data_IF_222313714513
#
_entry.id   IF_222313714513
#
_cell.length_a   1.000
_cell.length_b   1.000
_cell.length_c   1.000
_cell.angle_alpha   90.00
_cell.angle_beta   90.00
_cell.angle_gamma   90.00
#
_symmetry.space_group_name_H-M   'P 1'
#
loop_
_entity.id
_entity.type
_entity.pdbx_description
1 polymer ?
#
# COMPACT_ATOMS: atom_id res chain seq x y z
N UNK A 1 10.15 -8.92 52.69
CA UNK A 1 11.09 -8.29 52.72
C UNK A 1 11.89 -8.14 50.96
N UNK A 2 11.59 -6.97 50.26
CA UNK A 2 11.76 -7.19 48.95
C UNK A 2 12.35 -5.53 49.19
N UNK A 3 13.39 -5.69 48.36
CA UNK A 3 14.57 -4.04 48.45
C UNK A 3 13.68 -3.33 47.61
N UNK A 4 13.73 -2.15 48.37
CA UNK A 4 13.37 -0.76 47.71
C UNK A 4 14.72 -0.22 47.49
N UNK A 5 14.88 0.10 46.12
CA UNK A 5 15.93 1.24 46.30
C UNK A 5 17.27 0.63 45.56
N UNK A 6 16.87 1.73 43.70
CA UNK A 6 18.26 2.06 43.35
C UNK A 6 17.75 4.03 43.35
N UNK A 7 18.40 4.78 43.91
CA UNK A 7 18.32 6.37 43.82
C UNK A 7 19.42 6.97 42.49
N UNK A 8 18.81 7.11 41.40
CA UNK A 8 19.06 7.85 40.28
C UNK A 8 20.09 9.17 40.58
N UNK A 9 21.07 8.68 41.08
CA UNK A 9 21.83 10.36 41.07
C UNK A 9 21.67 10.86 40.34
N UNK A 10 21.28 12.14 40.24
CA UNK A 10 20.92 13.49 39.48
C UNK A 10 21.87 13.94 39.31
N UNK A 11 23.23 14.19 38.73
CA UNK A 11 24.94 15.19 38.88
C UNK A 11 23.67 16.68 38.50
N UNK A 12 23.40 17.06 38.97
CA UNK A 12 23.28 18.65 38.25
C UNK A 12 24.81 18.75 38.06
N UNK A 13 25.09 19.64 36.80
CA UNK A 13 26.19 20.07 36.13
C UNK A 13 25.41 21.64 36.11
N UNK A 14 26.16 22.64 37.32
CA UNK A 14 25.78 23.66 37.32
C UNK A 14 25.80 24.66 35.65
N UNK A 15 24.47 25.33 35.40
CA UNK A 15 24.94 25.90 34.33
C UNK A 15 25.71 26.98 34.01
N UNK A 16 26.62 26.67 33.19
CA UNK A 16 27.64 27.94 32.89
C UNK A 16 26.56 29.23 32.09
N UNK A 17 26.34 30.36 32.71
CA UNK A 17 25.68 31.69 32.16
C UNK A 17 26.14 32.27 30.86
N UNK A 18 27.47 32.17 30.75
CA UNK A 18 28.34 32.17 29.66
C UNK A 18 27.90 31.08 28.51
N UNK A 19 26.96 30.21 28.05
CA UNK A 19 26.91 29.21 26.98
C UNK A 19 25.57 29.26 27.12
N UNK A 20 25.18 29.36 25.47
CA UNK A 20 23.80 29.48 25.32
C UNK A 20 23.87 28.89 24.29
N UNK A 21 22.63 28.06 23.47
CA UNK A 21 22.63 27.18 22.69
C UNK A 21 21.04 27.41 22.06
N UNK A 22 20.95 27.45 21.08
CA UNK A 22 19.37 27.38 20.44
C UNK A 22 19.01 26.79 18.83
N UNK A 23 18.51 26.13 18.64
CA UNK A 23 18.07 25.08 17.49
C UNK A 23 16.94 25.83 16.81
N UNK A 24 16.81 25.58 15.35
CA UNK A 24 15.35 25.52 14.43
C UNK A 24 15.76 24.70 13.58
N UNK A 25 14.71 24.06 13.02
CA UNK A 25 15.11 22.59 11.98
C UNK A 25 13.90 23.68 11.25
N UNK A 26 14.53 24.04 9.64
CA UNK A 26 13.80 24.31 8.60
C UNK A 26 13.72 23.77 7.21
N UNK A 27 14.63 22.71 7.27
CA UNK A 27 13.78 21.54 5.69
C UNK A 27 14.46 20.65 6.66
N UNK A 28 13.83 19.54 5.65
CA UNK A 28 14.01 18.01 6.11
C UNK A 28 13.52 17.72 4.83
N UNK A 29 14.72 16.95 4.20
CA UNK A 29 14.57 16.27 2.66
C UNK A 29 14.64 14.40 3.12
N UNK A 30 14.03 13.74 2.81
CA UNK A 30 14.39 12.06 2.79
C UNK A 30 15.03 11.95 1.39
N UNK A 31 16.13 11.44 1.61
CA UNK A 31 16.88 11.05 0.26
C UNK A 31 17.40 9.73 -0.40
N UNK A 32 16.57 8.69 0.16
CA UNK A 32 16.36 6.99 -0.38
C UNK A 32 15.10 6.96 -0.39
N UNK A 33 14.11 7.88 -0.56
CA UNK A 33 12.73 7.28 -0.36
C UNK A 33 12.79 7.17 -2.08
N UNK A 34 11.54 6.23 -2.63
CA UNK A 34 10.74 5.59 -3.46
C UNK A 34 10.09 7.28 -3.98
N UNK A 35 9.88 6.69 -5.24
CA UNK A 35 9.28 8.21 -6.08
C UNK A 35 8.13 7.73 -5.50
N UNK A 36 7.09 9.09 -5.51
CA UNK A 36 5.74 9.03 -4.99
C UNK A 36 5.47 10.38 -5.62
N UNK A 37 4.09 10.68 -5.83
CA UNK A 37 2.95 11.62 -5.94
C UNK A 37 1.53 12.07 -5.06
N UNK A 38 1.09 12.75 -4.91
CA UNK A 38 -0.43 13.01 -4.19
C UNK A 38 -1.00 13.36 -5.14
N UNK A 39 -2.42 13.20 -5.52
CA UNK A 39 -2.92 14.22 -6.50
C UNK A 39 -2.31 14.14 -7.93
N UNK A 40 -2.05 13.27 -8.45
CA UNK A 40 -0.78 12.75 -9.85
C UNK A 40 0.45 13.79 -9.87
N UNK A 41 0.33 14.42 -8.51
CA UNK A 41 2.34 16.05 -8.69
C UNK A 41 2.82 14.54 -8.02
N UNK A 42 4.37 14.66 -8.74
CA UNK A 42 5.45 14.34 -7.99
C UNK A 42 5.39 15.32 -6.80
N UNK A 43 6.06 14.47 -5.25
CA UNK A 43 6.15 14.81 -4.18
C UNK A 43 7.92 15.02 -4.56
N UNK A 44 8.61 16.60 -4.17
CA UNK A 44 9.31 16.77 -4.61
C UNK A 44 10.30 17.07 -3.04
N UNK A 45 11.59 17.27 -2.92
CA UNK A 45 12.22 17.11 -1.82
C UNK A 45 12.29 18.92 -1.75
N UNK A 46 12.58 20.06 -0.52
CA UNK A 46 12.02 19.38 0.86
C UNK A 46 10.48 18.62 1.38
N UNK A 47 10.92 17.54 2.33
CA UNK A 47 9.33 17.17 2.91
C UNK A 47 8.65 17.44 3.60
N UNK A 48 9.79 18.72 4.40
CA UNK A 48 9.62 19.90 5.44
C UNK A 48 9.91 21.07 4.91
N UNK A 49 8.83 21.92 4.83
CA UNK A 49 7.75 22.09 5.63
C UNK A 49 6.42 21.65 4.39
N UNK A 50 5.51 20.90 5.09
CA UNK A 50 4.48 20.67 4.90
C UNK A 50 3.19 20.83 5.19
N UNK A 51 1.75 20.60 4.17
CA UNK A 51 0.84 20.85 4.99
C UNK A 51 0.03 19.80 5.18
N UNK A 52 -0.39 20.06 7.08
CA UNK A 52 -1.41 18.94 7.06
C UNK A 52 -2.79 18.60 7.17
N UNK A 53 -3.54 17.77 7.02
CA UNK A 53 -4.64 17.56 6.51
C UNK A 53 -5.47 17.39 7.60
N UNK A 54 -7.04 17.25 7.57
CA UNK A 54 -7.84 17.38 9.18
C UNK A 54 -7.24 15.74 9.72
N UNK A 55 -7.25 14.38 8.74
CA UNK A 55 -6.82 13.16 9.12
C UNK A 55 -5.49 12.88 9.20
N UNK A 56 -5.03 14.12 9.59
CA UNK A 56 -3.25 13.69 10.17
C UNK A 56 -2.25 13.21 8.74
N UNK A 57 -2.50 13.85 7.40
CA UNK A 57 -2.00 13.34 6.81
C UNK A 57 -0.89 14.49 5.87
N UNK A 58 -0.44 14.40 5.41
CA UNK A 58 0.74 15.28 4.83
C UNK A 58 0.90 15.19 3.19
N UNK A 59 1.31 16.49 2.63
CA UNK A 59 1.18 16.47 1.87
C UNK A 59 2.56 16.12 1.22
N UNK A 60 3.38 16.16 2.29
CA UNK A 60 4.82 15.56 1.16
C UNK A 60 4.93 13.77 2.11
N UNK A 61 4.14 13.00 1.65
CA UNK A 61 4.81 11.55 2.30
C UNK A 61 5.59 11.09 1.42
N UNK A 62 6.29 10.48 2.09
CA UNK A 62 7.56 9.40 1.71
C UNK A 62 7.32 8.17 2.38
N UNK A 63 8.10 7.51 1.12
CA UNK A 63 8.07 5.89 0.72
C UNK A 63 9.33 5.98 1.02
N UNK A 64 9.43 4.22 1.97
CA UNK A 64 11.12 3.99 2.16
C UNK A 64 10.40 1.65 2.06
N UNK A 65 11.39 1.16 1.70
CA UNK A 65 11.64 0.09 2.09
C UNK A 65 11.49 -0.06 3.35
N UNK A 66 10.60 -1.23 3.56
CA UNK A 66 11.13 -1.79 5.50
C UNK A 66 12.06 -3.09 5.49
N UNK A 67 12.34 -2.99 6.32
CA UNK A 67 13.81 -4.19 6.51
C UNK A 67 14.79 -4.06 5.57
N UNK A 68 15.09 -2.74 5.24
CA UNK A 68 16.64 -2.11 4.75
C UNK A 68 17.53 -1.25 5.11
N UNK A 69 18.14 -1.61 6.50
CA UNK A 69 19.23 -1.37 7.74
C UNK A 69 20.19 -0.11 7.14
N UNK A 70 20.58 1.21 7.33
CA UNK A 70 21.33 1.75 7.34
C UNK A 70 20.82 2.84 5.76
N UNK A 71 19.36 2.76 5.66
CA UNK A 71 19.61 3.04 3.74
C UNK A 71 18.37 4.15 4.22
N UNK A 72 17.85 4.54 5.19
CA UNK A 72 16.71 5.09 5.47
C UNK A 72 17.27 6.67 6.16
N UNK A 73 17.77 7.71 5.44
CA UNK A 73 18.47 8.90 5.67
C UNK A 73 17.61 9.45 4.98
N UNK A 74 17.85 10.72 6.35
CA UNK A 74 17.43 12.37 5.78
C UNK A 74 18.36 12.72 6.07
N UNK A 75 18.06 14.46 5.43
CA UNK A 75 19.30 15.01 5.48
C UNK A 75 18.09 16.50 6.43
N UNK A 76 18.42 17.37 7.29
CA UNK A 76 18.11 18.01 8.04
C UNK A 76 18.62 19.64 8.25
N UNK A 77 18.40 20.36 7.13
CA UNK A 77 18.56 21.82 7.31
C UNK A 77 17.76 22.34 8.96
N UNK A 78 19.64 22.82 9.38
CA UNK A 78 18.91 23.65 11.17
C UNK A 78 19.56 24.98 10.75
N UNK A 79 19.12 25.71 11.50
CA UNK A 79 19.86 26.86 12.34
C UNK A 79 20.18 26.66 13.82
N UNK A 80 21.39 26.64 13.99
CA UNK A 80 22.17 27.12 15.19
C UNK A 80 22.34 28.52 15.44
N UNK A 81 22.09 29.00 17.14
CA UNK A 81 22.30 30.17 17.24
C UNK A 81 23.27 29.39 18.78
N UNK A 82 24.79 29.52 19.20
CA UNK A 82 25.27 29.08 20.06
C UNK A 82 26.42 30.45 21.27
N UNK A 83 26.72 30.43 21.56
CA UNK A 83 27.42 31.15 22.44
C UNK A 83 28.58 29.97 23.55
N UNK A 84 29.70 30.05 22.90
CA UNK A 84 30.36 28.82 23.88
C UNK A 84 30.28 27.52 24.26
N UNK A 85 29.97 27.32 22.61
CA UNK A 85 30.06 25.68 22.22
C UNK A 85 30.57 25.79 21.40
N UNK A 86 31.39 24.69 21.07
CA UNK A 86 32.49 24.13 19.70
C UNK A 86 32.04 22.56 19.55
N UNK A 87 33.00 22.26 18.50
CA UNK A 87 32.82 20.46 17.93
C UNK A 87 31.43 20.20 17.44
N UNK A 88 31.30 19.00 17.96
CA UNK A 88 29.71 18.11 17.24
C UNK A 88 28.63 17.84 18.46
N UNK A 89 27.71 18.28 18.35
CA UNK A 89 26.45 17.50 19.22
C UNK A 89 25.96 15.86 18.56
N UNK A 90 25.26 15.41 19.34
CA UNK A 90 23.98 14.25 18.86
C UNK A 90 23.27 14.55 18.63
N UNK A 91 22.65 14.75 16.95
CA UNK A 91 21.51 15.15 16.74
C UNK A 91 20.28 13.82 17.01
N UNK A 92 19.25 14.25 17.30
CA UNK A 92 18.53 12.53 17.74
C UNK A 92 16.95 13.27 17.48
N UNK A 93 16.14 12.45 16.09
CA UNK A 93 14.89 12.49 15.83
C UNK A 93 13.76 11.44 16.44
N UNK A 94 12.79 11.52 16.88
CA UNK A 94 12.02 10.80 17.37
C UNK A 94 10.26 10.88 17.01
N UNK A 95 9.98 9.64 16.27
CA UNK A 95 8.66 9.89 15.76
C UNK A 95 7.84 8.29 16.23
N UNK A 96 7.45 8.41 17.04
CA UNK A 96 6.94 7.15 18.22
C UNK A 96 7.64 6.12 18.58
N UNK A 97 8.04 5.24 17.89
CA UNK A 97 9.11 4.27 18.25
C UNK A 97 10.33 4.42 17.16
N UNK A 98 10.07 5.27 16.54
CA UNK A 98 11.71 5.40 14.94
C UNK A 98 12.16 6.20 15.79
N UNK A 99 14.05 6.11 16.02
CA UNK A 99 14.92 6.94 16.05
C UNK A 99 15.73 7.24 14.55
N UNK A 100 15.93 8.56 14.80
CA UNK A 100 16.86 9.06 13.51
C UNK A 100 18.17 9.63 14.74
N UNK A 101 19.10 8.80 14.33
CA UNK A 101 20.53 9.76 14.39
C UNK A 101 21.44 10.52 13.56
N UNK A 102 22.19 11.34 14.34
CA UNK A 102 23.49 12.32 13.54
C UNK A 102 24.21 13.33 13.61
N UNK A 103 25.06 13.74 13.34
CA UNK A 103 25.87 14.40 13.94
C UNK A 103 25.57 15.81 13.15
N UNK A 104 25.88 16.72 14.30
CA UNK A 104 25.55 18.40 14.00
C UNK A 104 26.49 19.42 14.66
N UNK A 105 26.91 20.38 13.57
CA UNK A 105 28.26 20.95 14.99
C UNK A 105 27.57 22.37 15.44
N UNK A 106 27.91 22.40 16.13
CA UNK A 106 27.52 23.36 17.39
C UNK A 106 27.54 24.91 17.34
N UNK A 107 28.53 25.08 16.70
CA UNK A 107 28.69 26.60 16.06
C UNK A 107 27.39 26.80 15.53
N UNK A 108 27.29 28.82 15.71
CA UNK A 108 26.20 29.35 15.50
C UNK A 108 26.23 28.98 13.76
N UNK A 109 25.07 29.17 12.91
CA UNK A 109 25.16 29.45 11.61
C UNK A 109 24.12 27.99 10.86
N UNK A 110 23.94 28.34 9.57
CA UNK A 110 23.02 27.29 9.35
C UNK A 110 23.76 25.77 8.83
N UNK A 111 23.45 25.08 9.51
CA UNK A 111 23.83 23.49 8.50
C UNK A 111 22.90 22.21 7.95
N UNK A 112 23.46 21.67 7.27
CA UNK A 112 22.78 20.39 6.63
C UNK A 112 23.60 19.32 7.20
N UNK A 113 22.54 18.22 8.11
CA UNK A 113 23.24 17.00 8.04
C UNK A 113 22.26 15.72 7.86
N UNK A 114 23.04 15.28 7.99
CA UNK A 114 22.54 13.52 7.55
C UNK A 114 21.97 12.77 8.31
N UNK A 115 21.03 12.64 8.88
CA UNK A 115 19.99 11.74 10.50
C UNK A 115 20.08 10.32 9.28
N UNK A 116 20.23 9.34 10.31
CA UNK A 116 19.47 7.76 9.85
C UNK A 116 18.77 6.89 11.03
N UNK A 117 17.67 6.58 10.26
CA UNK A 117 17.09 5.59 11.02
C UNK A 117 17.87 4.17 11.29
N UNK A 118 17.39 4.58 12.92
CA UNK A 118 18.26 3.53 13.48
C UNK A 118 17.61 2.20 13.59
N UNK A 119 16.63 1.80 13.63
CA UNK A 119 15.88 0.50 13.58
C UNK A 119 14.35 0.68 12.41
N UNK A 120 14.81 0.31 11.56
CA UNK A 120 13.41 0.19 9.99
C UNK A 120 12.62 -0.69 10.63
N UNK A 121 11.25 -0.74 10.15
CA UNK A 121 10.38 -1.66 10.41
C UNK A 121 10.24 -2.66 9.57
N UNK A 122 10.18 -3.95 10.35
CA UNK A 122 10.20 -5.01 9.53
C UNK A 122 9.58 -5.88 8.40
N UNK A 123 8.27 -4.92 8.80
CA UNK A 123 6.78 -5.25 8.06
C UNK A 123 6.38 -4.30 7.52
N UNK A 124 5.04 -4.12 6.47
CA UNK A 124 4.49 -3.25 6.15
C UNK A 124 4.09 -2.45 7.13
N UNK A 125 4.34 -0.82 6.91
CA UNK A 125 3.97 -0.08 8.13
C UNK A 125 3.59 1.26 7.43
N UNK A 126 2.37 2.04 8.27
CA UNK A 126 2.40 3.72 7.92
C UNK A 126 2.62 3.94 9.32
N UNK A 127 2.98 5.15 9.09
CA UNK A 127 3.27 6.32 10.28
C UNK A 127 3.24 7.72 9.62
N UNK A 128 2.25 8.16 10.92
CA UNK A 128 2.17 9.62 10.75
C UNK A 128 2.34 10.46 12.02
N UNK A 129 2.41 11.80 12.24
CA UNK A 129 3.45 12.67 13.02
C UNK A 129 4.17 13.34 12.86
N UNK A 130 4.24 14.07 14.30
CA UNK A 130 5.67 14.68 14.48
C UNK A 130 7.14 13.75 14.43
N UNK A 131 7.71 14.59 13.90
CA UNK A 131 9.23 14.41 14.67
C UNK A 131 9.53 14.88 15.52
N UNK A 132 9.97 15.09 16.72
CA UNK A 132 10.71 15.65 17.77
C UNK A 132 12.18 15.69 17.34
N UNK A 133 12.79 16.66 17.16
CA UNK A 133 14.49 17.05 16.95
C UNK A 133 15.17 17.14 18.02
N UNK A 134 15.88 17.09 18.63
CA UNK A 134 16.51 17.25 19.71
C UNK A 134 18.06 17.24 19.27
N UNK A 135 19.18 17.94 20.08
CA UNK A 135 20.52 18.07 20.29
C UNK A 135 21.15 17.87 21.39
N UNK A 136 21.64 16.84 21.69
CA UNK A 136 22.63 16.37 22.74
C UNK A 136 23.80 17.44 22.80
N UNK A 137 24.62 18.24 23.33
CA UNK A 137 25.69 18.63 24.03
C UNK A 137 26.01 18.69 24.81
N UNK A 138 27.56 18.53 24.96
CA UNK A 138 28.47 18.41 25.93
C UNK A 138 27.95 18.43 27.24
N UNK A 139 27.20 19.21 27.80
CA UNK A 139 26.38 19.76 29.21
C UNK A 139 24.86 19.87 29.28
N UNK A 140 24.52 19.56 28.02
CA UNK A 140 22.61 19.77 27.86
C UNK A 140 22.46 19.33 26.64
N UNK A 141 21.23 18.81 26.75
CA UNK A 141 20.41 18.82 25.72
C UNK A 141 19.38 19.46 25.04
N UNK A 142 18.90 20.20 24.33
CA UNK A 142 17.82 21.46 23.98
C UNK A 142 17.19 20.70 22.69
N UNK A 143 16.15 21.07 22.39
CA UNK A 143 15.01 21.05 21.23
C UNK A 143 15.19 22.21 20.19
N UNK A 144 15.29 21.62 18.91
CA UNK A 144 15.43 22.21 17.59
C UNK A 144 14.56 22.45 16.55
N UNK A 145 12.98 21.43 17.39
CA UNK A 145 11.65 22.17 17.08
C UNK A 145 11.43 20.74 16.30
N UNK A 146 10.32 20.42 15.76
CA UNK A 146 9.39 19.73 15.14
C UNK A 146 9.17 19.71 14.02
N UNK A 147 8.68 18.55 13.19
CA UNK A 147 8.25 18.12 11.63
C UNK A 147 7.08 17.24 11.26
N UNK A 148 6.09 17.56 10.72
CA UNK A 148 5.25 16.82 10.69
C UNK A 148 5.40 15.91 8.98
N UNK A 149 5.08 14.74 9.60
CA UNK A 149 5.65 13.66 8.68
C UNK A 149 4.53 12.80 8.12
N UNK A 150 4.59 11.64 7.05
CA UNK A 150 3.97 10.64 6.79
C UNK A 150 4.79 9.94 6.31
N UNK A 151 4.72 8.45 7.06
CA UNK A 151 5.86 7.62 5.61
C UNK A 151 5.48 6.60 5.77
N UNK A 152 5.69 5.68 5.04
CA UNK A 152 4.91 4.36 4.67
C UNK A 152 6.49 3.62 4.29
N UNK A 153 6.12 2.18 4.43
CA UNK A 153 7.73 1.24 4.54
C UNK A 153 6.56 -0.09 3.65
N UNK A 154 7.20 -0.19 2.32
CA UNK A 154 6.77 -0.91 1.26
C UNK A 154 8.07 -2.13 1.13
N UNK A 155 7.58 -3.37 0.22
CA UNK A 155 8.29 -4.08 -0.05
C UNK A 155 9.37 -3.77 -0.98
N UNK A 156 9.64 -2.71 -1.81
CA UNK A 156 10.24 -2.80 -3.11
C UNK A 156 9.55 -1.15 -3.75
N UNK A 157 10.28 -0.37 -4.85
CA UNK A 157 10.05 0.44 -5.25
C UNK A 157 9.23 -0.04 -6.15
N UNK A 158 7.98 0.87 -6.25
CA UNK A 158 6.57 0.86 -6.89
C UNK A 158 6.89 1.44 -8.89
N UNK A 159 7.70 2.32 -8.47
CA UNK A 159 8.44 2.78 -10.15
C UNK A 159 8.73 1.59 -10.87
N UNK A 160 9.07 0.68 -10.22
CA UNK A 160 9.83 -0.30 -11.06
C UNK A 160 8.58 -1.46 -12.19
N UNK A 161 7.29 -1.40 -11.88
CA UNK A 161 5.85 -1.48 -12.08
C UNK A 161 5.58 -0.42 -13.24
N UNK A 162 4.91 -1.00 -14.54
CA UNK A 162 4.72 -0.33 -15.56
C UNK A 162 3.66 0.71 -15.42
N UNK A 163 2.54 0.54 -14.34
CA UNK A 163 1.73 1.73 -13.76
C UNK A 163 2.16 2.63 -13.30
N UNK A 164 3.03 2.92 -12.57
CA UNK A 164 3.83 3.72 -11.90
C UNK A 164 4.83 4.41 -12.15
N UNK A 165 5.63 3.83 -12.91
CA UNK A 165 7.23 4.36 -13.95
C UNK A 165 7.18 5.57 -14.14
N UNK A 166 6.19 6.25 -14.58
CA UNK A 166 6.62 7.86 -14.46
C UNK A 166 6.06 8.78 -13.31
N UNK A 167 6.18 8.47 -12.79
CA UNK A 167 5.31 9.20 -11.52
C UNK A 167 5.47 8.80 -10.14
N UNK A 168 5.56 7.56 -10.07
CA UNK A 168 5.90 6.35 -8.97
C UNK A 168 4.41 6.31 -8.16
N UNK A 169 4.34 5.93 -7.09
CA UNK A 169 3.53 5.56 -6.37
C UNK A 169 2.36 6.62 -5.77
N UNK A 170 1.23 6.52 -6.13
CA UNK A 170 0.07 7.06 -5.83
C UNK A 170 -0.33 6.66 -3.81
N UNK A 171 -0.02 8.15 -3.46
CA UNK A 171 -0.09 8.13 -1.90
C UNK A 171 -1.70 7.57 -1.73
N UNK A 172 -2.27 8.25 -2.43
CA UNK A 172 -4.09 7.77 -2.24
C UNK A 172 -4.02 6.21 -2.59
N UNK A 173 -3.41 5.49 -2.63
CA UNK A 173 -3.29 3.84 -2.84
C UNK A 173 -2.94 3.40 -2.05
N UNK A 174 -1.97 4.12 -1.02
CA UNK A 174 -1.31 3.24 -0.21
C UNK A 174 -1.77 3.61 1.45
N UNK A 175 -2.68 5.01 1.22
CA UNK A 175 -3.30 5.28 2.38
C UNK A 175 -4.86 4.50 2.42
N UNK A 176 -5.55 4.41 1.20
CA UNK A 176 -6.36 3.39 0.56
C UNK A 176 -6.17 1.78 1.21
N UNK A 177 -5.12 1.63 1.12
CA UNK A 177 -4.55 -0.03 1.37
C UNK A 177 -3.90 -0.11 2.80
N UNK A 178 -3.81 0.93 3.49
CA UNK A 178 -3.49 0.68 4.87
C UNK A 178 -4.01 0.94 5.52
N UNK A 179 -5.35 1.89 4.89
CA UNK A 179 -7.46 1.71 5.75
C UNK A 179 -7.81 0.94 5.86
N UNK A 180 -8.11 0.29 4.66
CA UNK A 180 -8.60 -0.92 3.98
C UNK A 180 -8.25 -2.28 4.15
N UNK A 181 -7.36 -2.29 4.10
CA UNK A 181 -6.94 -4.15 3.33
C UNK A 181 -5.88 -4.99 4.38
N UNK A 182 -6.06 -4.15 6.15
CA UNK A 182 -5.62 -5.06 6.86
C UNK A 182 -3.85 -5.06 6.56
N UNK A 183 -3.34 -4.57 6.10
CA UNK A 183 -2.10 -4.72 5.23
C UNK A 183 -0.78 -4.33 6.06
N UNK A 184 -0.91 -3.33 7.07
CA UNK A 184 -0.22 -2.64 8.26
C UNK A 184 0.36 -4.10 9.02
N UNK A 185 1.69 -4.50 9.42
CA UNK A 185 2.11 -5.61 9.81
C UNK A 185 3.01 -6.90 9.14
N UNK A 186 1.88 -6.88 8.08
CA UNK A 186 2.63 -8.21 6.82
C UNK A 186 4.05 -8.09 6.38
N UNK A 187 4.51 -9.08 6.84
CA UNK A 187 6.17 -9.34 6.32
C UNK A 187 6.58 -9.84 4.63
N UNK A 188 5.03 -10.67 4.13
CA UNK A 188 5.55 -11.76 3.20
C UNK A 188 4.81 -11.13 2.32
N UNK A 189 5.50 -10.83 0.83
CA UNK A 189 4.76 -10.69 -0.53
C UNK A 189 3.22 -11.25 -0.88
N UNK A 190 3.65 -12.91 -0.64
CA UNK A 190 2.00 -13.48 -0.60
C UNK A 190 0.70 -13.16 0.08
N UNK A 191 1.27 -13.01 1.72
CA UNK A 191 0.03 -12.24 2.74
C UNK A 191 -0.46 -11.52 2.01
N UNK A 192 0.46 -10.16 1.50
CA UNK A 192 -0.23 -8.66 1.08
C UNK A 192 -0.71 -9.13 -0.13
N UNK A 193 -0.83 -9.37 -1.22
CA UNK A 193 -1.26 -10.38 -2.03
C UNK A 193 -2.71 -10.70 -1.92
N UNK A 194 -2.78 -11.97 -0.84
CA UNK A 194 -4.08 -11.95 -0.55
C UNK A 194 -4.43 -10.56 0.41
N UNK A 195 -4.13 -10.39 1.12
CA UNK A 195 -4.87 -8.97 1.72
C UNK A 195 -5.42 -8.24 0.43
N UNK A 196 -4.37 -7.64 -0.42
CA UNK A 196 -5.35 -6.87 -1.37
C UNK A 196 -6.45 -7.71 -1.95
N UNK A 197 -6.33 -8.67 -2.40
CA UNK A 197 -7.18 -9.50 -3.15
C UNK A 197 -8.58 -9.72 -2.77
N UNK A 198 -8.51 -9.59 -0.97
CA UNK A 198 -9.56 -9.51 0.02
C UNK A 198 -10.10 -8.09 0.39
N UNK A 199 -9.36 -7.36 0.58
CA UNK A 199 -9.52 -5.83 0.22
C UNK A 199 -10.52 -6.02 -1.04
N UNK A 200 -10.01 -5.85 -2.47
CA UNK A 200 -10.82 -5.28 -3.06
C UNK A 200 -12.26 -6.32 -3.78
N UNK A 201 -12.32 -7.51 -3.07
CA UNK A 201 -13.62 -8.54 -3.00
C UNK A 201 -14.58 -7.38 -2.22
N UNK A 202 -14.05 -6.97 -1.07
CA UNK A 202 -15.04 -6.87 0.65
C UNK A 202 -15.31 -5.17 0.45
N UNK A 203 -14.55 -5.24 -0.62
CA UNK A 203 -15.03 -3.10 -0.68
C UNK A 203 -16.51 -2.95 -0.37
N UNK A 204 -17.07 -2.04 0.25
CA UNK A 204 -18.35 -1.69 0.44
C UNK A 204 -19.07 -0.86 -1.16
N UNK A 205 -20.26 -1.01 -1.38
CA UNK A 205 -20.73 -0.95 -2.52
C UNK A 205 -20.19 -1.56 -3.96
N UNK A 206 -19.20 -2.18 -4.30
CA UNK A 206 -18.63 -2.67 -5.03
C UNK A 206 -19.57 -4.13 -5.04
N UNK A 207 -20.15 -4.39 -6.51
CA UNK A 207 -21.22 -5.65 -6.61
C UNK A 207 -20.70 -6.03 -8.37
N UNK A 208 -20.78 -7.33 -8.02
CA UNK A 208 -20.54 -7.86 -9.91
C UNK A 208 -21.75 -7.16 -10.76
N UNK A 209 -21.58 -6.71 -11.86
CA UNK A 209 -22.50 -6.38 -12.97
C UNK A 209 -22.78 -7.50 -13.59
N UNK A 210 -24.49 -8.11 -12.96
CA UNK A 210 -24.59 -9.14 -13.61
C UNK A 210 -25.43 -8.79 -14.54
N UNK A 211 -25.72 -8.22 -15.53
CA UNK A 211 -26.68 -7.78 -16.70
C UNK A 211 -25.87 -8.46 -17.79
N UNK A 212 -25.02 -7.68 -18.20
CA UNK A 212 -23.89 -7.67 -19.13
C UNK A 212 -22.64 -7.65 -18.71
N UNK A 213 -21.98 -7.33 -17.65
CA UNK A 213 -20.62 -8.07 -16.93
C UNK A 213 -20.08 -6.54 -17.66
N UNK A 214 -20.49 -5.49 -17.90
CA UNK A 214 -19.62 -4.28 -18.05
C UNK A 214 -18.39 -4.05 -17.17
N UNK A 215 -17.66 -3.45 -17.59
CA UNK A 215 -16.35 -2.77 -16.99
C UNK A 215 -17.14 -1.48 -16.40
N UNK A 216 -16.58 -1.33 -15.05
CA UNK A 216 -16.57 0.59 -14.69
C UNK A 216 -15.52 1.37 -14.34
N UNK A 217 -14.01 0.62 -13.97
CA UNK A 217 -12.69 0.92 -13.67
C UNK A 217 -11.70 1.42 -15.44
N UNK A 218 -12.06 0.91 -16.15
CA UNK A 218 -11.37 0.89 -17.28
C UNK A 218 -10.75 -0.77 -17.76
N UNK A 219 -11.56 -1.61 -16.88
CA UNK A 219 -11.01 -2.74 -17.56
C UNK A 219 -10.88 -3.16 -19.14
N UNK A 220 -9.83 -4.19 -19.32
CA UNK A 220 -9.54 -4.29 -20.71
C UNK A 220 -9.06 -2.94 -21.99
N UNK A 221 -8.99 -1.45 -21.13
CA UNK A 221 -8.40 -0.27 -21.71
C UNK A 221 -6.88 -0.49 -21.82
N UNK A 222 -5.75 -1.22 -20.86
CA UNK A 222 -4.91 -0.79 -20.20
C UNK A 222 -4.69 0.49 -19.58
N UNK A 223 -5.97 1.21 -19.45
CA UNK A 223 -5.88 2.17 -18.09
C UNK A 223 -6.77 1.46 -16.74
N UNK A 224 -6.14 1.80 -15.89
CA UNK A 224 -7.42 1.85 -14.65
C UNK A 224 -7.70 2.82 -13.91
N UNK A 225 -8.69 3.51 -13.90
CA UNK A 225 -9.50 4.50 -13.12
C UNK A 225 -9.37 4.08 -11.56
N UNK A 226 -8.05 4.11 -11.06
CA UNK A 226 -7.80 3.80 -9.68
C UNK A 226 -8.85 4.88 -8.67
N UNK A 227 -8.76 6.10 -8.90
CA UNK A 227 -9.36 6.97 -8.48
C UNK A 227 -10.56 6.81 -7.90
N UNK A 228 -11.36 6.21 -9.20
CA UNK A 228 -12.59 6.25 -9.23
C UNK A 228 -12.93 4.97 -8.53
N UNK A 229 -12.15 3.90 -8.64
CA UNK A 229 -12.28 2.51 -7.96
C UNK A 229 -11.97 2.64 -6.34
N UNK A 230 -11.06 3.29 -5.99
CA UNK A 230 -10.79 3.64 -4.25
C UNK A 230 -12.08 4.51 -3.89
N UNK A 231 -12.52 5.49 -4.85
CA UNK A 231 -13.83 6.44 -3.81
C UNK A 231 -15.41 5.16 -4.20
N UNK A 232 -15.22 4.13 -4.51
CA UNK A 232 -16.12 3.41 -4.67
C UNK A 232 -17.81 4.05 -4.72
N UNK A 233 -17.59 5.03 -5.93
CA UNK A 233 -18.54 6.13 -6.60
C UNK A 233 -19.66 5.00 -7.56
N UNK A 234 -19.11 4.54 -8.41
CA UNK A 234 -20.02 4.00 -9.38
C UNK A 234 -20.09 2.55 -9.26
N UNK A 235 -19.71 1.52 -8.02
CA UNK A 235 -20.49 0.79 -7.48
C UNK A 235 -20.45 -0.62 -7.96
N UNK A 236 -20.95 -0.71 -9.70
CA UNK A 236 -20.52 -2.03 -9.94
C UNK A 236 -19.23 -2.24 -10.79
N UNK A 237 -18.77 -3.44 -11.00
CA UNK A 237 -17.78 -3.79 -11.14
C UNK A 237 -17.68 -5.35 -11.91
N UNK A 238 -16.40 -5.79 -12.74
CA UNK A 238 -16.73 -7.02 -13.50
C UNK A 238 -14.91 -7.35 -13.00
N UNK A 239 -14.71 -8.85 -13.47
CA UNK A 239 -13.66 -9.88 -13.14
C UNK A 239 -12.32 -8.91 -14.10
N UNK A 240 -12.66 -7.94 -15.15
CA UNK A 240 -11.50 -7.39 -15.50
C UNK A 240 -10.96 -6.01 -14.32
N UNK A 241 -12.14 -4.87 -14.02
CA UNK A 241 -12.06 -4.33 -12.83
C UNK A 241 -11.17 -4.76 -11.70
N UNK A 242 -11.86 -5.83 -10.87
CA UNK A 242 -11.30 -6.80 -10.20
C UNK A 242 -9.49 -7.00 -9.79
N UNK A 243 -9.33 -7.60 -11.22
CA UNK A 243 -8.71 -7.93 -11.57
C UNK A 243 -6.64 -6.95 -11.99
N UNK A 244 -7.72 -5.91 -12.14
CA UNK A 244 -6.81 -4.70 -12.13
C UNK A 244 -6.55 -3.94 -11.27
N UNK A 245 -7.29 -4.17 -10.26
CA UNK A 245 -7.33 -3.49 -9.08
C UNK A 245 -6.31 -4.48 -8.11
N UNK A 246 -6.62 -5.77 -8.16
CA UNK A 246 -5.23 -6.35 -7.68
C UNK A 246 -3.54 -6.60 -7.56
N UNK A 247 -3.77 -6.15 -9.31
CA UNK A 247 -2.19 -6.02 -10.05
C UNK A 247 -2.08 -4.43 -9.36
N UNK A 248 -2.92 -3.35 -9.54
CA UNK A 248 -2.36 -2.10 -9.56
C UNK A 248 -1.91 -2.08 -7.72
N UNK A 249 -2.93 -2.17 -6.75
CA UNK A 249 -2.57 -2.12 -5.22
C UNK A 249 -2.10 -2.95 -4.80
N UNK A 250 -1.33 -3.67 -5.29
CA UNK A 250 -0.43 -4.79 -5.22
C UNK A 250 0.98 -4.24 -5.70
N UNK A 251 1.24 -3.29 -6.86
CA UNK A 251 2.41 -2.88 -7.09
C UNK A 251 2.09 -1.33 -6.56
N UNK A 252 1.13 -1.26 -5.94
CA UNK A 252 1.55 0.07 -4.81
C UNK A 252 2.39 -0.11 -3.80
N UNK A 253 2.23 -1.46 -3.38
CA UNK A 253 3.42 -1.91 -2.03
C UNK A 253 4.55 -2.57 -3.04
N UNK A 254 4.92 -2.49 -4.16
CA UNK A 254 6.40 -2.87 -4.84
C UNK A 254 6.07 -4.26 -5.02
N UNK A 255 4.48 -5.07 -5.27
CA UNK A 255 4.52 -6.09 -5.72
C UNK A 255 4.15 -6.81 -7.12
N UNK A 256 5.02 -7.08 -8.29
CA UNK A 256 4.33 -7.19 -9.43
C UNK A 256 3.65 -8.39 -9.07
N UNK A 257 2.38 -8.50 -10.10
CA UNK A 257 1.62 -9.35 -9.60
C UNK A 257 0.62 -9.60 -11.31
N UNK A 258 0.64 -10.92 -11.87
CA UNK A 258 0.45 -11.05 -13.36
C UNK A 258 -1.26 -11.29 -13.47
N UNK A 259 -1.43 -10.93 -14.06
CA UNK A 259 -3.39 -10.98 -14.45
C UNK A 259 -3.13 -12.29 -15.21
N UNK A 260 -3.88 -12.67 -15.39
CA UNK A 260 -4.67 -14.00 -16.05
C UNK A 260 -6.10 -14.15 -17.05
N UNK A 261 -5.99 -14.90 -18.04
CA UNK A 261 -7.21 -14.78 -18.84
C UNK A 261 -7.88 -16.25 -19.20
N UNK A 262 -9.24 -16.38 -19.11
CA UNK A 262 -9.43 -17.71 -19.65
C UNK A 262 -10.67 -17.92 -20.59
N UNK A 263 -10.71 -18.18 -21.38
CA UNK A 263 -12.00 -17.83 -22.90
C UNK A 263 -12.18 -19.03 -23.27
N UNK A 264 -12.91 -19.94 -23.19
CA UNK A 264 -14.20 -19.79 -22.52
C UNK A 264 -13.73 -20.24 -20.99
N UNK A 265 -14.68 -19.68 -20.25
CA UNK A 265 -14.89 -19.75 -18.59
C UNK A 265 -15.69 -20.98 -18.34
N UNK A 266 -17.08 -20.71 -18.72
CA UNK A 266 -18.04 -21.56 -18.85
C UNK A 266 -18.96 -21.61 -17.58
N UNK A 267 -19.76 -22.84 -16.89
CA UNK A 267 -20.52 -22.37 -15.58
C UNK A 267 -19.47 -22.64 -14.87
N UNK A 268 -19.95 -22.40 -13.59
CA UNK A 268 -19.48 -21.85 -12.15
C UNK A 268 -19.84 -22.88 -11.12
N UNK A 269 -19.20 -23.87 -10.42
CA UNK A 269 -19.68 -24.06 -9.19
C UNK A 269 -20.02 -22.77 -8.57
N UNK A 270 -21.18 -23.48 -6.94
CA UNK A 270 -20.91 -22.18 -5.94
C UNK A 270 -20.39 -21.46 -5.41
N UNK A 271 -19.83 -20.64 -5.90
CA UNK A 271 -18.51 -19.70 -5.22
C UNK A 271 -19.47 -18.61 -4.90
N UNK A 272 -18.33 -17.21 -4.44
CA UNK A 272 -19.09 -15.98 -3.90
C UNK A 272 -18.43 -15.04 -5.12
N UNK A 273 -19.70 -14.27 -5.81
CA UNK A 273 -19.47 -12.95 -6.12
C UNK A 273 -19.55 -12.02 -5.48
N UNK A 274 -18.39 -11.00 -6.27
CA UNK A 274 -18.32 -9.44 -5.40
C UNK A 274 -19.69 -9.38 -5.43
N UNK A 275 -19.74 -8.56 -3.79
CA UNK A 275 -20.75 -7.51 -3.75
C UNK A 275 -22.12 -8.44 -3.33
N UNK A 276 -22.33 -9.87 -3.96
CA UNK A 276 -23.82 -10.62 -3.94
C UNK A 276 -23.47 -12.21 -3.37
N UNK A 277 -22.33 -12.15 -2.67
CA UNK A 277 -22.46 -13.74 -1.75
C UNK A 277 -22.71 -14.70 -2.78
N UNK A 278 -22.94 -16.22 -2.24
CA UNK A 278 -22.91 -17.21 -2.97
C UNK A 278 -23.87 -17.23 -4.70
N UNK A 279 -23.41 -18.01 -5.62
CA UNK A 279 -23.89 -17.34 -7.59
C UNK A 279 -22.96 -18.63 -7.88
N UNK A 280 -23.61 -19.59 -8.40
CA UNK A 280 -23.47 -20.32 -9.71
C UNK A 280 -24.06 -20.11 -10.84
N UNK A 281 -25.01 -18.71 -11.00
CA UNK A 281 -25.36 -17.94 -12.54
C UNK A 281 -25.18 -16.72 -12.27
N UNK A 282 -23.84 -15.99 -12.79
CA UNK A 282 -23.61 -14.87 -13.02
C UNK A 282 -24.22 -14.04 -13.76
N UNK A 283 -24.93 -14.15 -14.86
CA UNK A 283 -26.06 -13.16 -15.13
C UNK A 283 -27.48 -13.92 -15.26
N UNK A 284 -28.08 -14.06 -13.90
CA UNK A 284 -29.47 -14.16 -13.98
C UNK A 284 -30.29 -13.61 -14.54
N UNK A 285 -31.54 -14.08 -15.55
CA UNK A 285 -32.31 -13.47 -16.50
C UNK A 285 -34.12 -13.07 -15.37
N UNK A 286 -33.50 -13.81 -13.92
CA UNK A 286 -35.13 -13.67 -13.50
C UNK A 286 -35.23 -12.48 -12.17
N UNK A 287 -35.74 -12.26 -11.91
CA UNK A 287 -36.20 -11.18 -10.54
C UNK A 287 -37.19 -11.62 -9.33
N UNK A 288 -36.53 -10.81 -7.82
CA UNK A 288 -35.25 -10.00 -7.89
C UNK A 288 -34.41 -10.67 -7.95
N UNK A 289 -33.37 -9.99 -8.39
CA UNK A 289 -31.61 -10.85 -8.82
C UNK A 289 -31.25 -11.74 -7.71
N UNK A 290 -31.18 -11.41 -6.34
CA UNK A 290 -30.87 -11.98 -5.21
C UNK A 290 -31.73 -13.42 -5.26
N UNK A 291 -32.46 -13.83 -5.73
CA UNK A 291 -33.32 -15.18 -5.74
C UNK A 291 -32.60 -16.06 -6.71
N UNK A 292 -32.50 -15.79 -7.63
CA UNK A 292 -31.59 -16.30 -8.79
C UNK A 292 -30.10 -16.40 -8.81
N UNK A 293 -29.15 -16.64 -8.08
CA UNK A 293 -27.77 -16.43 -7.92
C UNK A 293 -27.79 -17.43 -7.77
N UNK A 294 -28.35 -18.70 -7.18
CA UNK A 294 -28.08 -20.13 -7.09
C UNK A 294 -29.54 -20.74 -7.37
N UNK A 295 -28.96 -21.42 -8.77
CA UNK A 295 -30.11 -22.18 -9.23
C UNK A 295 -29.32 -23.53 -9.19
N UNK A 296 -30.30 -24.89 -9.91
CA UNK A 296 -29.63 -25.75 -9.92
C UNK A 296 -28.79 -26.36 -11.03
N UNK A 297 -27.75 -27.07 -10.37
CA UNK A 297 -26.92 -27.36 -11.78
C UNK A 297 -27.14 -27.19 -13.15
N UNK A 298 -28.07 -27.94 -13.30
CA UNK A 298 -28.69 -28.08 -14.82
C UNK A 298 -30.33 -27.76 -15.25
N UNK A 299 -30.39 -26.56 -14.11
CA UNK A 299 -31.57 -25.24 -14.14
C UNK A 299 -31.17 -24.63 -16.03
N UNK A 300 -32.04 -24.87 -16.46
CA UNK A 300 -32.14 -24.24 -17.83
C UNK A 300 -31.94 -22.64 -17.81
N UNK A 301 -32.06 -22.01 -16.85
CA UNK A 301 -31.88 -20.07 -16.94
C UNK A 301 -30.82 -19.97 -16.25
N UNK A 302 -30.13 -21.12 -16.03
CA UNK A 302 -28.79 -20.98 -15.35
C UNK A 302 -27.83 -20.36 -16.83
N UNK A 303 -26.72 -19.35 -16.13
CA UNK A 303 -26.10 -18.81 -17.13
C UNK A 303 -24.65 -18.96 -16.47
N UNK A 304 -23.56 -19.02 -17.28
CA UNK A 304 -22.15 -19.28 -17.58
C UNK A 304 -21.36 -17.48 -17.85
N UNK A 305 -19.88 -18.01 -17.28
CA UNK A 305 -19.15 -16.86 -18.16
C UNK A 305 -18.59 -17.17 -18.91
N UNK A 306 -18.79 -15.77 -20.31
CA UNK A 306 -17.88 -15.86 -21.93
C UNK A 306 -16.79 -16.21 -21.53
N UNK A 307 -16.22 -15.54 -20.98
CA UNK A 307 -14.56 -15.64 -20.06
C UNK A 307 -14.34 -15.32 -18.33
N UNK A 308 -13.37 -15.57 -17.91
CA UNK A 308 -13.16 -14.53 -16.77
C UNK A 308 -11.46 -14.18 -16.81
N UNK A 309 -11.56 -12.80 -16.14
CA UNK A 309 -10.02 -12.51 -15.37
C UNK A 309 -9.62 -12.63 -14.18
N UNK A 310 -8.49 -13.20 -13.97
CA UNK A 310 -8.25 -12.95 -12.10
C UNK A 310 -6.73 -13.04 -12.12
N UNK A 311 -5.88 -12.83 -11.23
CA UNK A 311 -4.23 -12.82 -10.99
C UNK A 311 -3.69 -14.13 -10.90
N UNK A 312 -2.48 -14.31 -10.84
CA UNK A 312 -1.53 -15.08 -10.14
C UNK A 312 -0.11 -14.34 -9.95
N UNK A 313 0.21 -15.16 -8.72
CA UNK A 313 1.11 -14.95 -7.65
C UNK A 313 2.36 -16.04 -7.37
N UNK A 314 3.32 -16.09 -7.80
CA UNK A 314 4.03 -17.54 -7.35
C UNK A 314 3.13 -18.47 -7.38
N UNK A 315 2.82 -18.79 -8.45
CA UNK A 315 1.87 -20.07 -9.50
C UNK A 315 1.15 -20.32 -8.31
N UNK A 316 0.46 -19.51 -7.60
CA UNK A 316 -0.87 -19.75 -6.80
C UNK A 316 -2.26 -18.57 -7.57
N UNK A 317 -3.19 -18.68 -7.88
CA UNK A 317 -4.35 -17.90 -7.76
C UNK A 317 -5.02 -17.34 -6.84
N UNK A 318 -5.23 -16.03 -7.54
CA UNK A 318 -6.21 -14.86 -6.73
C UNK A 318 -7.35 -14.05 -7.55
N UNK A 319 -8.10 -14.02 -6.96
CA UNK A 319 -9.61 -13.99 -7.70
C UNK A 319 -10.47 -13.28 -6.47
N UNK A 320 -10.32 -11.85 -6.96
CA UNK A 320 -11.09 -10.70 -6.53
C UNK A 320 -12.79 -10.69 -6.78
N UNK A 321 -13.03 -11.22 -7.85
CA UNK A 321 -14.25 -11.31 -8.40
C UNK A 321 -15.27 -12.70 -7.95
N UNK A 322 -14.85 -13.93 -8.42
CA UNK A 322 -15.44 -15.21 -8.39
C UNK A 322 -14.79 -15.94 -6.90
N UNK A 323 -14.58 -15.25 -5.90
CA UNK A 323 -13.99 -15.81 -4.95
C UNK A 323 -14.63 -15.15 -3.79
N UNK A 324 -13.39 -15.08 -2.45
CA UNK A 324 -12.12 -14.59 -2.97
C UNK A 324 -11.66 -15.43 -2.90
N UNK A 325 -10.45 -16.25 -4.09
CA UNK A 325 -9.24 -17.34 -3.88
C UNK A 325 -8.09 -16.67 -3.54
N UNK A 326 -7.44 -17.06 -2.56
CA UNK A 326 -6.49 -16.08 -2.04
C UNK A 326 -5.11 -16.65 -2.27
N UNK A 327 -4.64 -17.21 -2.83
CA UNK A 327 -3.34 -17.86 -2.95
C UNK A 327 -3.43 -19.05 -2.64
N UNK A 328 -4.17 -20.17 -2.41
CA UNK A 328 -4.49 -21.39 -1.57
C UNK A 328 -4.14 -22.83 -3.22
N UNK A 329 -4.79 -22.27 -4.19
CA UNK A 329 -4.40 -22.81 -4.95
C UNK A 329 -3.71 -22.85 -6.67
N UNK A 330 -2.96 -24.12 -7.23
CA UNK A 330 -2.57 -23.81 -8.74
C UNK A 330 -4.25 -23.42 -9.59
N UNK A 331 -3.26 -23.37 -10.93
CA UNK A 331 -4.35 -22.91 -11.71
C UNK A 331 -5.17 -24.21 -12.13
N UNK A 332 -5.03 -25.48 -11.97
CA UNK A 332 -5.07 -27.05 -12.08
C UNK A 332 -6.49 -26.73 -11.18
N UNK A 333 -6.05 -26.21 -9.49
CA UNK A 333 -7.15 -26.57 -8.65
C UNK A 333 -8.14 -25.57 -9.02
N UNK A 334 -7.52 -23.87 -9.37
CA UNK A 334 -8.40 -23.22 -9.26
C UNK A 334 -9.25 -23.47 -9.83
N UNK A 335 -9.41 -24.14 -11.84
CA UNK A 335 -10.43 -24.90 -12.29
C UNK A 335 -11.24 -26.23 -11.94
N UNK A 336 -10.49 -26.97 -11.42
CA UNK A 336 -11.36 -27.70 -10.82
C UNK A 336 -12.66 -27.02 -9.69
N UNK A 337 -12.34 -26.39 -9.22
CA UNK A 337 -12.79 -25.90 -8.01
C UNK A 337 -13.93 -24.94 -8.23
N UNK A 338 -13.43 -24.31 -8.98
CA UNK A 338 -14.69 -23.27 -10.03
C UNK A 338 -15.48 -24.03 -10.91
N UNK A 339 -14.76 -24.63 -12.12
CA UNK A 339 -15.60 -24.84 -13.11
C UNK A 339 -16.41 -25.78 -13.00
N UNK A 340 -17.68 -25.96 -13.48
CA UNK A 340 -18.87 -26.80 -13.54
C UNK A 340 -18.80 -27.38 -14.86
N UNK A 341 -18.05 -28.82 -14.83
CA UNK A 341 -18.47 -29.41 -16.20
C UNK A 341 -19.49 -30.33 -16.15
N UNK A 342 -20.22 -30.36 -15.10
CA UNK A 342 -21.75 -31.24 -15.10
C UNK A 342 -22.53 -30.76 -16.29
N UNK A 343 -22.39 -29.23 -16.72
CA UNK A 343 -23.58 -29.42 -17.98
C UNK A 343 -23.77 -29.52 -19.06
N UNK A 344 -24.42 -30.70 -19.70
CA UNK A 344 -23.86 -31.67 -20.47
C UNK A 344 -23.80 -30.87 -22.21
N UNK A 345 -22.53 -30.85 -22.90
CA UNK A 345 -22.46 -30.10 -23.69
C UNK A 345 -21.75 -28.62 -24.18
N UNK A 346 -21.86 -28.19 -22.59
CA UNK A 346 -21.66 -26.67 -22.44
C UNK A 346 -19.86 -27.07 -22.71
N UNK A 347 -19.28 -25.41 -23.38
CA UNK A 347 -17.60 -25.44 -23.45
C UNK A 347 -17.05 -25.29 -22.00
N UNK A 348 -16.48 -25.94 -21.33
CA UNK A 348 -15.42 -25.52 -20.20
C UNK A 348 -14.37 -24.87 -20.10
N UNK A 349 -13.91 -23.79 -19.66
CA UNK A 349 -12.27 -23.51 -19.56
C UNK A 349 -11.48 -24.70 -19.06
N UNK A 350 -9.91 -24.53 -19.24
CA UNK A 350 -8.87 -25.74 -19.10
C UNK A 350 -7.69 -25.20 -18.16
N UNK A 351 -7.17 -25.55 -17.28
CA UNK A 351 -5.74 -24.98 -17.11
C UNK A 351 -5.09 -24.66 -18.28
N UNK A 352 -4.96 -25.53 -18.92
CA UNK A 352 -4.33 -25.33 -20.01
C UNK A 352 -4.60 -24.14 -21.29
N UNK A 353 -5.82 -23.84 -21.01
CA UNK A 353 -6.22 -22.36 -21.42
C UNK A 353 -5.95 -20.96 -20.60
N UNK A 354 -5.43 -21.48 -20.21
CA UNK A 354 -5.17 -20.04 -19.14
C UNK A 354 -4.20 -19.30 -19.83
N UNK A 355 -3.75 -18.26 -20.22
CA UNK A 355 -2.98 -17.29 -20.80
C UNK A 355 -2.85 -16.16 -19.88
N UNK A 356 -1.50 -15.52 -20.11
CA UNK A 356 -1.17 -14.19 -19.30
C UNK A 356 -1.59 -13.45 -19.98
N UNK A 357 -1.97 -11.72 -19.42
CA UNK A 357 -2.59 -11.00 -19.88
C UNK A 357 -1.99 -9.32 -20.95
N UNK A 358 -0.34 -10.21 -19.96
CA UNK A 358 0.71 -9.67 -20.41
C UNK A 358 0.91 -9.87 -22.28
N UNK A 359 0.63 -10.21 -22.63
CA UNK A 359 0.85 -10.39 -24.38
C UNK A 359 -0.75 -9.24 -24.53
N UNK A 360 -1.39 -8.67 -24.13
CA UNK A 360 -2.53 -8.47 -24.74
C UNK A 360 -2.75 -6.66 -24.36
N UNK A 361 -3.83 -6.67 -25.16
CA UNK A 361 -4.05 -4.49 -24.80
C UNK A 361 -4.44 -4.30 -23.42
N UNK A 362 -4.77 -5.54 -22.78
CA UNK A 362 -5.39 -5.19 -21.18
C UNK A 362 -4.42 -5.21 -20.32
N UNK A 363 -2.96 -5.35 -20.61
CA UNK A 363 -2.03 -4.80 -19.81
C UNK A 363 -2.12 -3.99 -19.26
N UNK A 364 -2.27 -3.71 -17.61
CA UNK A 364 -2.36 -2.00 -16.90
C UNK A 364 -0.97 -1.78 -17.15
N UNK A 365 -0.68 -0.31 -18.20
CA UNK A 365 0.24 0.15 -18.22
C UNK A 365 -0.06 1.90 -17.43
N UNK A 366 -0.81 1.95 -17.16
CA UNK A 366 -1.25 3.67 -16.16
C UNK A 366 -2.65 3.32 -15.23
N UNK A 367 -2.38 4.24 -14.60
CA UNK A 367 -3.25 4.64 -13.50
C UNK A 367 -3.76 6.17 -13.95
N UNK A 368 -5.05 6.44 -13.54
CA UNK A 368 -5.90 7.39 -13.42
C UNK A 368 -6.75 7.69 -12.91
#
# INVERSE_FOLDING_TARGET
MTQIGESVNVSTIPEDPEKSITAEVLELEFVDSFKACLAQTVINPPHWPATRSPSNQSSKAVVFRFNHRGTQKAKLKLKITSKGYSGNGKLTGVLQRFEFEGSVPLSSGEHVVEVTLKEPPDSLLWCKGEIFWGIDATDRSIMAGRTHVEIFFIFADPSLQPCFASDGVWIEALRFLFDNSSVSGVQTMPSAVEKVTQCCFGLPNHKYEVTQGAPAYGGASGTFHLKNYIDHSLGFVNCYDQTYAVIVLSAALGIGVDGLYLNPFGYIRTVNLVGWGPCNNPFPSGRPIADHLVVAPLDPARSGFGNHMFCEYSAKIYDACAGPVKGTVDRAGYVANTIDTSVPGAVSGTAAGIIGIAGTTAAVRGVQ
#
